data_IF_120540098206
#
_entry.id   IF_120540098206
#
_cell.length_a   1.000
_cell.length_b   1.000
_cell.length_c   1.000
_cell.angle_alpha   90.00
_cell.angle_beta   90.00
_cell.angle_gamma   90.00
#
_symmetry.space_group_name_H-M   'P 1'
#
loop_
_entity.id
_entity.type
_entity.pdbx_description
1 polymer ?
#
# COMPACT_ATOMS: atom_id res chain seq x y z
N UNK A 1 -3.20 -19.35 4.78
CA UNK A 1 -2.13 -18.60 5.35
C UNK A 1 -2.94 -17.40 5.81
N UNK A 2 -2.90 -16.34 6.44
CA UNK A 2 -3.19 -15.49 6.93
C UNK A 2 -2.80 -13.85 6.23
N UNK A 3 -3.96 -13.92 5.05
CA UNK A 3 -3.22 -12.72 4.92
C UNK A 3 -3.89 -11.20 5.49
N UNK A 4 -2.94 -9.93 6.03
CA UNK A 4 -3.74 -9.08 6.32
C UNK A 4 -3.55 -7.65 5.26
N UNK A 5 -4.07 -6.80 4.92
CA UNK A 5 -3.83 -5.55 4.12
C UNK A 5 -3.19 -4.56 5.20
N UNK A 6 -2.39 -3.82 4.34
CA UNK A 6 -2.00 -2.55 5.21
C UNK A 6 -2.40 -1.54 4.13
N UNK A 7 -2.78 -0.22 4.59
CA UNK A 7 -3.05 0.97 3.51
C UNK A 7 -1.86 1.54 4.15
N UNK A 8 -1.34 2.16 2.96
CA UNK A 8 -0.39 3.43 2.94
C UNK A 8 -0.36 4.73 1.75
N UNK A 9 0.17 5.82 1.71
CA UNK A 9 0.35 7.03 0.99
C UNK A 9 1.46 7.30 0.61
N UNK A 10 2.02 6.73 -0.31
CA UNK A 10 3.62 6.95 -0.63
C UNK A 10 3.28 8.19 -1.86
N UNK A 11 3.83 9.48 -1.15
CA UNK A 11 3.61 10.96 -2.00
C UNK A 11 2.08 11.36 -1.74
N UNK A 12 1.92 11.08 -3.30
CA UNK A 12 0.29 11.54 -3.62
C UNK A 12 -0.67 10.01 -3.64
N UNK A 13 0.15 9.01 -4.21
CA UNK A 13 -0.20 7.75 -4.43
C UNK A 13 -0.76 6.94 -3.23
N UNK A 14 -1.96 6.78 -3.23
CA UNK A 14 -2.94 5.43 -2.50
C UNK A 14 -2.44 4.12 -2.60
N UNK A 15 -1.39 3.43 -1.65
CA UNK A 15 -0.81 1.89 -2.16
C UNK A 15 -1.54 1.51 -1.00
N UNK A 16 -2.24 0.07 -1.07
CA UNK A 16 -2.55 -1.23 -0.31
C UNK A 16 -1.98 -2.33 -0.76
N UNK A 17 -0.86 -2.79 0.40
CA UNK A 17 0.30 -3.91 0.73
C UNK A 17 -0.50 -5.46 1.30
N UNK A 18 -0.77 -5.74 0.49
CA UNK A 18 -0.44 -7.31 1.40
C UNK A 18 0.23 -8.04 1.92
N UNK A 19 -0.05 -8.28 3.33
CA UNK A 19 1.17 -9.13 4.31
C UNK A 19 0.65 -10.36 4.38
N UNK A 20 1.74 -11.46 4.29
CA UNK A 20 1.40 -12.70 5.23
C UNK A 20 2.50 -12.65 6.89
N UNK A 21 2.03 -13.69 7.41
CA UNK A 21 3.22 -14.17 8.51
C UNK A 21 4.70 -14.33 8.38
N UNK A 22 5.01 -13.76 6.62
CA UNK A 22 6.47 -14.22 5.37
C UNK A 22 7.09 -12.88 5.63
N UNK A 23 6.11 -11.85 5.86
CA UNK A 23 6.27 -10.18 4.80
C UNK A 23 5.07 -9.69 4.03
N UNK A 24 5.60 -8.63 3.27
CA UNK A 24 5.16 -8.11 2.17
C UNK A 24 4.72 -8.98 1.11
N UNK A 25 4.04 -8.90 0.37
CA UNK A 25 3.80 -10.27 -0.80
C UNK A 25 3.47 -9.35 -2.13
N UNK A 26 2.58 -8.30 -1.80
CA UNK A 26 2.09 -7.63 -3.00
C UNK A 26 1.45 -6.48 -2.88
N UNK A 27 2.32 -4.82 -3.83
CA UNK A 27 1.61 -3.94 -3.40
C UNK A 27 1.10 -3.83 -4.60
N UNK A 28 -0.12 -3.07 -4.47
CA UNK A 28 -1.07 -2.39 -5.23
C UNK A 28 -1.41 -0.70 -4.92
N UNK A 29 -0.96 -0.46 -6.50
CA UNK A 29 -0.84 0.89 -6.24
C UNK A 29 -2.33 1.51 -7.22
N UNK A 30 -2.99 3.31 -6.31
CA UNK A 30 -3.86 3.55 -7.41
C UNK A 30 -3.65 4.46 -8.39
N UNK A 31 -3.77 3.86 -9.49
CA UNK A 31 -3.62 4.77 -10.74
C UNK A 31 -4.71 4.85 -11.97
N UNK A 32 -5.12 6.04 -12.26
CA UNK A 32 -6.23 6.12 -13.04
C UNK A 32 -7.40 5.20 -12.79
N UNK A 33 -7.78 5.29 -11.38
CA UNK A 33 -9.26 5.09 -11.10
C UNK A 33 -8.84 3.47 -10.82
N UNK A 34 -8.05 2.79 -11.10
CA UNK A 34 -7.87 1.27 -10.55
C UNK A 34 -6.69 0.99 -9.82
N UNK A 35 -7.34 0.04 -8.79
CA UNK A 35 -5.39 -0.43 -8.26
C UNK A 35 -4.90 -1.00 -9.34
N UNK A 36 -3.61 -1.06 -9.03
CA UNK A 36 -2.72 -2.04 -10.03
C UNK A 36 -1.30 -2.42 -9.24
N UNK A 37 -0.93 -3.55 -9.42
CA UNK A 37 0.17 -4.37 -8.56
C UNK A 37 1.28 -3.85 -9.36
N UNK A 38 1.61 -2.80 -8.25
CA UNK A 38 3.13 -2.25 -8.45
C UNK A 38 3.96 -2.50 -7.11
N UNK A 39 4.52 -3.75 -7.23
CA UNK A 39 5.50 -4.00 -6.49
C UNK A 39 6.90 -2.96 -5.76
N UNK A 40 7.36 -2.01 -6.81
CA UNK A 40 7.88 -1.09 -6.44
C UNK A 40 8.08 -0.70 -5.11
N UNK A 41 6.58 -0.43 -4.66
CA UNK A 41 5.80 0.19 -3.80
C UNK A 41 6.14 -0.49 -2.56
N UNK A 42 6.63 -1.97 -2.45
CA UNK A 42 7.09 -2.69 -1.33
C UNK A 42 8.18 -1.79 -0.68
N UNK A 43 9.24 -1.48 -1.90
CA UNK A 43 10.55 -1.43 -1.61
C UNK A 43 10.45 0.07 -1.24
N UNK A 44 9.71 0.76 -1.68
CA UNK A 44 9.56 2.64 -1.16
C UNK A 44 8.75 2.66 -0.09
N UNK A 45 7.81 1.82 0.45
CA UNK A 45 7.48 1.68 1.52
C UNK A 45 8.55 1.48 3.08
N UNK A 46 9.64 0.56 2.57
CA UNK A 46 10.64 -0.02 3.21
C UNK A 46 11.23 0.89 3.23
N UNK A 47 11.67 1.92 2.69
CA UNK A 47 12.80 2.77 2.72
C UNK A 47 12.32 4.29 3.26
N UNK A 48 10.74 4.52 3.84
CA UNK A 48 10.63 4.86 4.46
C UNK A 48 10.03 6.36 4.35
N UNK A 49 10.86 6.60 3.01
CA UNK A 49 10.71 8.01 2.69
C UNK A 49 9.31 8.50 2.00
N UNK A 50 8.37 9.82 2.31
CA UNK A 50 7.53 9.78 2.15
C UNK A 50 6.31 8.67 2.13
N UNK A 51 6.15 7.99 3.21
CA UNK A 51 5.14 7.28 3.25
C UNK A 51 4.60 7.84 4.47
N UNK A 52 3.63 7.45 4.34
CA UNK A 52 2.26 7.32 5.60
C UNK A 52 1.45 6.20 5.70
N UNK A 53 1.69 5.55 6.64
CA UNK A 53 0.78 4.48 6.62
C UNK A 53 -0.67 5.15 7.21
N UNK A 54 -1.95 4.51 6.37
CA UNK A 54 -3.34 5.14 7.10
C UNK A 54 -3.95 3.58 7.57
N UNK A 55 -5.16 4.12 8.11
CA UNK A 55 -6.03 3.27 8.85
C UNK A 55 -7.06 3.09 7.36
N UNK A 56 -7.94 2.15 7.21
CA UNK A 56 -8.69 1.81 5.80
C UNK A 56 -9.18 2.54 5.68
N UNK A 57 -10.18 3.47 7.06
CA UNK A 57 -11.11 4.63 6.64
C UNK A 57 -10.34 5.88 5.96
N UNK A 58 -9.23 6.46 6.94
CA UNK A 58 -8.70 7.33 6.21
C UNK A 58 -8.20 7.17 5.00
N UNK A 59 -7.74 5.80 4.34
CA UNK A 59 -7.34 5.50 2.74
C UNK A 59 -8.53 5.31 2.05
N UNK A 60 -9.74 4.95 2.25
CA UNK A 60 -10.79 5.45 1.48
C UNK A 60 -11.56 6.68 1.26
N UNK A 61 -11.30 7.72 2.18
CA UNK A 61 -11.21 9.07 2.09
C UNK A 61 -10.33 9.56 0.63
N UNK A 62 -9.42 9.14 0.05
CA UNK A 62 -8.56 9.42 -0.53
C UNK A 62 -8.43 8.62 -1.97
N UNK A 63 -9.59 8.08 -2.21
CA UNK A 63 -9.75 7.35 -3.66
C UNK A 63 -10.86 8.09 -4.01
#
# INVERSE_FOLDING_TARGET
>A
EKVSLRYFKVGVVPVKVEYTEYGARAAYAFENGAFKIDNAYIAEIAKGEDVEELTKSAFEKLL
#
